data_IF_315261596460
#
_entry.id   IF_315261596460
#
_cell.length_a   1.000
_cell.length_b   1.000
_cell.length_c   1.000
_cell.angle_alpha   90.00
_cell.angle_beta   90.00
_cell.angle_gamma   90.00
#
_symmetry.space_group_name_H-M   'P 1'
#
loop_
_entity.id
_entity.type
_entity.pdbx_description
1 polymer ?
#
# COMPACT_ATOMS: atom_id res chain seq x y z
N UNK A 1 -15.30 1.38 16.72
CA UNK A 1 -14.40 0.92 15.34
C UNK A 1 -16.15 2.16 14.73
N UNK A 2 -15.29 2.85 13.94
CA UNK A 2 -15.76 3.84 12.99
C UNK A 2 -15.84 2.76 11.22
N UNK A 3 -16.62 2.50 11.07
CA UNK A 3 -17.56 1.52 10.66
C UNK A 3 -16.85 1.03 9.02
N UNK A 4 -15.94 0.09 9.50
CA UNK A 4 -15.32 0.26 7.59
C UNK A 4 -16.28 -0.54 6.70
N UNK A 5 -17.14 -0.04 5.68
CA UNK A 5 -18.28 -0.39 5.00
C UNK A 5 -17.57 -1.39 4.11
N UNK A 6 -18.40 -2.58 3.86
CA UNK A 6 -17.98 -3.81 2.45
C UNK A 6 -17.98 -3.13 1.62
N UNK A 7 -16.94 -2.95 0.83
CA UNK A 7 -16.60 -2.18 -0.42
C UNK A 7 -16.72 -3.12 -1.44
N UNK A 8 -17.78 -4.44 -1.45
CA UNK A 8 -18.36 -4.92 -2.62
C UNK A 8 -19.58 -5.33 -2.52
N UNK A 9 -20.31 -5.60 -3.46
CA UNK A 9 -19.40 -5.70 -4.79
C UNK A 9 -19.08 -4.65 -5.33
N UNK A 10 -17.85 -4.30 -5.98
CA UNK A 10 -16.89 -3.41 -6.62
C UNK A 10 -17.94 -2.35 -7.66
N UNK A 11 -18.67 -1.17 -7.34
CA UNK A 11 -19.16 -0.09 -8.04
C UNK A 11 -19.61 -0.17 -9.65
N UNK A 12 -18.06 -0.19 -9.52
CA UNK A 12 -17.73 0.32 -11.32
C UNK A 12 -16.29 -0.49 -11.02
N UNK A 13 -15.68 -0.87 -12.83
CA UNK A 13 -14.64 -1.37 -12.94
C UNK A 13 -13.50 -0.74 -13.45
N UNK A 14 -12.68 0.33 -12.43
CA UNK A 14 -11.95 1.49 -12.48
C UNK A 14 -10.35 1.23 -13.26
N UNK A 15 -10.05 1.52 -13.97
CA UNK A 15 -8.60 1.47 -14.56
C UNK A 15 -7.88 2.03 -13.44
N UNK A 16 -6.78 0.70 -12.96
CA UNK A 16 -5.55 1.65 -12.22
C UNK A 16 -4.36 1.45 -12.74
N UNK A 17 -3.58 2.50 -12.86
CA UNK A 17 -2.90 3.08 -13.14
C UNK A 17 -1.59 2.64 -12.49
N UNK A 18 -0.40 2.14 -12.85
CA UNK A 18 0.79 1.03 -11.81
C UNK A 18 2.19 1.10 -12.58
N UNK A 19 2.61 2.33 -12.11
CA UNK A 19 4.33 2.34 -12.01
C UNK A 19 4.70 1.48 -11.18
N UNK A 20 5.20 0.39 -11.29
CA UNK A 20 5.97 -0.83 -10.44
C UNK A 20 7.06 -1.71 -10.93
N UNK A 21 7.43 -2.21 -10.67
CA UNK A 21 8.74 -3.04 -10.12
C UNK A 21 8.46 -4.18 -11.23
N UNK A 22 9.06 -4.87 -12.09
CA UNK A 22 8.85 -5.77 -12.91
C UNK A 22 8.85 -6.97 -12.15
N UNK A 23 9.07 -7.53 -10.61
CA UNK A 23 9.09 -8.77 -10.09
C UNK A 23 7.53 -9.19 -9.50
N UNK A 24 7.00 -8.30 -9.58
CA UNK A 24 5.46 -8.18 -8.69
C UNK A 24 4.69 -7.64 -9.62
N UNK A 25 4.95 -7.10 -10.70
CA UNK A 25 3.94 -6.96 -11.88
C UNK A 25 2.80 -7.47 -12.18
N UNK A 26 2.84 -8.60 -12.34
CA UNK A 26 2.15 -10.21 -12.91
C UNK A 26 1.12 -10.15 -11.38
N UNK A 27 1.36 -10.00 -10.66
CA UNK A 27 0.81 -10.30 -9.25
C UNK A 27 -0.28 -9.59 -8.91
N UNK A 28 0.29 -7.47 -8.77
CA UNK A 28 -0.18 -6.98 -8.83
C UNK A 28 -1.43 -6.51 -9.84
N UNK A 29 -1.33 -6.84 -11.37
CA UNK A 29 -2.16 -7.43 -12.32
C UNK A 29 -3.49 -8.20 -11.81
N UNK A 30 -2.66 -9.21 -11.30
CA UNK A 30 -4.25 -10.33 -11.12
C UNK A 30 -4.89 -10.02 -9.92
N UNK A 31 -3.81 -9.37 -8.58
CA UNK A 31 -4.57 -8.51 -7.58
C UNK A 31 -5.86 -7.75 -7.88
N UNK A 32 -5.35 -6.63 -8.62
CA UNK A 32 -6.12 -6.05 -9.35
C UNK A 32 -7.45 -6.41 -10.07
N UNK A 33 -7.29 -7.29 -10.64
CA UNK A 33 -8.54 -8.38 -11.62
C UNK A 33 -9.12 -9.15 -10.66
N UNK A 34 -8.51 -9.72 -9.89
CA UNK A 34 -9.55 -10.50 -8.77
C UNK A 34 -10.40 -9.54 -7.93
N UNK A 35 -10.28 -7.81 -7.59
CA UNK A 35 -11.42 -7.24 -6.87
C UNK A 35 -12.26 -6.63 -7.82
N UNK A 36 -11.94 -7.24 -9.11
CA UNK A 36 -13.48 -6.80 -10.21
C UNK A 36 -12.80 -5.04 -11.10
N UNK A 37 -11.44 -4.77 -11.11
CA UNK A 37 -10.55 -3.87 -11.46
C UNK A 37 -10.03 -3.92 -12.77
N UNK A 38 -9.25 -3.04 -13.84
CA UNK A 38 -8.94 -3.10 -14.50
C UNK A 38 -7.15 -2.65 -14.51
N UNK A 39 -6.19 -3.58 -14.34
CA UNK A 39 -4.60 -2.77 -14.09
C UNK A 39 -4.04 -2.41 -15.42
N UNK A 40 -3.26 -1.22 -15.84
CA UNK A 40 -2.15 -0.97 -16.40
C UNK A 40 -1.01 -0.93 -16.20
N UNK A 41 0.19 -1.27 -16.45
CA UNK A 41 1.52 -1.02 -16.51
C UNK A 41 2.21 -0.30 -16.98
N UNK A 42 1.86 0.98 -17.55
CA UNK A 42 2.21 1.59 -18.39
C UNK A 42 3.82 2.67 -17.64
N UNK A 43 4.35 2.70 -18.21
CA UNK A 43 5.90 3.08 -17.52
C UNK A 43 6.73 3.58 -18.37
N UNK A 44 6.18 3.92 -19.68
CA UNK A 44 7.16 4.63 -20.29
C UNK A 44 6.91 6.16 -20.55
N UNK A 45 7.79 6.98 -20.32
CA UNK A 45 7.45 8.32 -20.52
C UNK A 45 6.77 8.91 -21.38
N UNK A 46 6.87 8.39 -22.50
CA UNK A 46 6.03 9.00 -23.77
C UNK A 46 4.82 9.01 -24.35
N UNK A 47 4.35 7.53 -23.86
CA UNK A 47 2.49 6.91 -23.12
C UNK A 47 1.59 7.33 -21.81
N UNK A 48 2.46 7.50 -20.57
CA UNK A 48 2.77 7.42 -19.54
C UNK A 48 1.57 8.85 -18.97
N UNK A 49 0.97 9.48 -19.37
CA UNK A 49 0.23 10.50 -19.53
C UNK A 49 -1.00 10.34 -20.17
N UNK A 50 -1.10 9.32 -21.25
CA UNK A 50 -2.11 9.03 -21.35
C UNK A 50 -3.50 7.36 -21.26
N UNK A 51 -2.24 6.81 -20.06
CA UNK A 51 -2.91 6.52 -19.21
C UNK A 51 -3.20 6.66 -18.18
N UNK A 52 -2.30 7.72 -17.73
CA UNK A 52 -3.12 8.57 -16.37
C UNK A 52 -4.04 9.01 -16.28
N UNK A 53 -4.33 9.77 -17.65
CA UNK A 53 -5.48 10.53 -18.06
C UNK A 53 -6.62 9.77 -17.72
N UNK A 54 -6.79 8.38 -17.95
CA UNK A 54 -7.92 7.63 -18.19
C UNK A 54 -8.45 7.03 -16.87
N UNK A 55 -7.13 6.76 -16.11
CA UNK A 55 -7.32 6.19 -14.77
C UNK A 55 -8.54 6.73 -13.44
N UNK A 56 -8.45 6.17 -12.61
CA UNK A 56 -9.17 6.46 -11.40
C UNK A 56 -8.74 6.36 -9.89
N UNK A 57 -7.39 5.73 -10.27
CA UNK A 57 -6.12 6.10 -9.00
C UNK A 57 -4.83 5.64 -10.27
N UNK A 58 -3.55 6.13 -9.30
CA UNK A 58 -2.35 5.43 -9.59
C UNK A 58 -1.24 5.16 -8.64
N UNK A 59 -1.31 4.23 -8.85
CA UNK A 59 -0.18 3.29 -7.90
C UNK A 59 1.50 3.62 -8.36
N UNK A 60 2.42 4.01 -7.34
CA UNK A 60 3.89 4.57 -7.69
C UNK A 60 4.47 2.98 -6.54
N UNK A 61 5.57 2.19 -7.34
CA UNK A 61 6.32 1.67 -7.07
C UNK A 61 7.96 1.98 -7.11
N UNK A 62 8.42 2.39 -6.03
CA UNK A 62 9.95 2.88 -6.23
C UNK A 62 10.77 1.36 -6.87
N UNK A 63 10.64 0.68 -6.65
CA UNK A 63 11.44 -0.70 -6.85
C UNK A 63 11.67 -0.42 -8.63
N UNK A 64 12.79 -1.20 -9.09
CA UNK A 64 13.44 -0.80 -9.75
C UNK A 64 13.81 0.07 -10.73
N UNK A 65 14.26 0.99 -9.95
CA UNK A 65 14.06 2.23 -10.77
C UNK A 65 15.11 2.53 -12.17
N UNK A 66 14.64 3.23 -13.28
CA UNK A 66 15.32 3.48 -13.88
C UNK A 66 15.42 5.31 -14.31
N UNK A 67 16.17 5.78 -14.95
CA UNK A 67 15.90 7.13 -15.20
C UNK A 67 14.85 7.44 -16.06
N UNK A 68 14.30 6.26 -17.05
CA UNK A 68 13.61 6.74 -17.76
C UNK A 68 11.97 6.57 -16.71
N UNK A 69 11.99 5.61 -16.13
CA UNK A 69 10.74 5.23 -14.92
C UNK A 69 10.69 6.32 -14.23
N UNK A 70 11.87 7.20 -13.36
CA UNK A 70 11.94 8.00 -13.01
C UNK A 70 10.99 9.31 -13.52
N UNK A 71 11.76 9.67 -14.62
CA UNK A 71 10.84 10.75 -15.42
C UNK A 71 9.09 10.24 -15.76
N UNK A 72 8.88 9.24 -16.28
CA UNK A 72 7.72 8.56 -15.67
C UNK A 72 6.64 9.13 -14.51
N UNK A 73 7.60 8.34 -13.37
CA UNK A 73 6.51 8.69 -12.06
C UNK A 73 6.49 9.90 -12.08
N UNK A 74 7.45 11.06 -12.23
CA UNK A 74 7.14 12.36 -11.88
C UNK A 74 6.13 13.13 -13.14
N UNK A 75 6.12 12.59 -14.32
CA UNK A 75 4.86 13.49 -15.27
C UNK A 75 3.43 12.76 -14.72
N UNK A 76 3.17 11.42 -14.37
CA UNK A 76 1.95 10.67 -14.10
C UNK A 76 1.68 11.48 -12.54
N UNK A 77 3.00 11.55 -11.13
CA UNK A 77 2.24 12.43 -9.78
C UNK A 77 2.16 13.83 -10.17
N UNK A 78 2.73 14.56 -11.13
CA UNK A 78 2.50 15.86 -11.56
C UNK A 78 0.76 15.94 -11.85
N UNK A 79 0.46 15.28 -12.97
CA UNK A 79 -1.43 15.47 -13.74
C UNK A 79 -1.68 14.56 -12.28
N UNK A 80 -1.64 13.73 -11.58
CA UNK A 80 -2.01 13.32 -10.64
C UNK A 80 -2.61 14.22 -9.41
N UNK A 81 -1.43 14.90 -9.48
CA UNK A 81 -1.85 16.57 -8.46
C UNK A 81 -2.63 17.86 -8.94
N UNK A 82 -2.62 17.63 -10.62
CA UNK A 82 -3.39 18.60 -11.01
C UNK A 82 -5.07 18.39 -11.10
N UNK A 83 -5.23 17.06 -11.19
CA UNK A 83 -6.45 17.08 -11.35
C UNK A 83 -7.19 15.93 -10.31
N UNK A 84 -6.44 16.10 -9.04
CA UNK A 84 -6.95 15.62 -8.07
C UNK A 84 -7.13 13.77 -7.52
N UNK A 85 -6.19 13.18 -8.62
CA UNK A 85 -6.83 11.59 -8.99
C UNK A 85 -5.64 11.00 -8.10
N UNK A 86 -6.24 10.04 -7.20
CA UNK A 86 -5.61 9.53 -5.84
C UNK A 86 -4.30 8.48 -6.04
N UNK A 87 -3.57 9.13 -5.39
CA UNK A 87 -2.25 8.62 -5.46
C UNK A 87 -1.68 7.94 -4.37
N UNK A 88 -1.37 6.31 -4.51
CA UNK A 88 -0.31 5.68 -3.43
C UNK A 88 0.90 5.55 -4.15
N UNK A 89 1.97 6.08 -2.89
CA UNK A 89 3.54 5.82 -3.73
C UNK A 89 3.77 5.05 -2.42
N UNK A 90 4.33 3.70 -3.11
CA UNK A 90 5.57 2.94 -1.93
C UNK A 90 6.94 3.33 -1.95
N UNK A 91 7.41 3.35 -0.84
CA UNK A 91 8.53 3.84 -0.80
C UNK A 91 9.98 3.12 -1.09
N UNK A 92 9.55 1.52 -1.27
CA UNK A 92 10.38 0.12 -1.67
C UNK A 92 12.17 1.11 -1.92
N UNK A 93 12.81 0.75 -0.84
CA UNK A 93 14.43 0.77 -0.67
C UNK A 93 14.93 2.11 -0.54
N UNK A 94 14.32 3.27 0.00
CA UNK A 94 14.31 3.86 0.46
C UNK A 94 15.44 4.03 1.47
N UNK A 95 15.52 2.64 2.03
CA UNK A 95 17.01 2.72 3.41
C UNK A 95 18.03 2.73 2.59
N UNK A 96 18.35 2.12 1.93
CA UNK A 96 19.45 2.04 0.44
C UNK A 96 19.85 2.74 -0.45
N UNK A 97 18.70 3.61 -0.69
CA UNK A 97 18.65 4.31 -2.15
C UNK A 97 18.69 6.04 -1.76
N UNK A 98 19.89 6.94 -1.73
CA UNK A 98 19.35 8.57 -1.53
C UNK A 98 18.75 8.33 -3.18
N UNK A 99 18.80 8.08 -4.18
CA UNK A 99 18.03 8.73 -5.40
C UNK A 99 16.61 8.53 -4.82
N UNK A 100 16.39 7.25 -4.72
CA UNK A 100 15.08 6.55 -4.00
C UNK A 100 14.10 8.15 -3.21
N UNK A 101 14.93 7.95 -1.91
CA UNK A 101 14.81 9.03 -0.92
C UNK A 101 14.61 10.28 -1.37
N UNK A 102 15.17 10.93 -2.30
CA UNK A 102 15.03 12.64 -3.21
C UNK A 102 14.01 12.14 -4.13
N UNK A 103 14.10 11.09 -4.63
CA UNK A 103 12.46 10.96 -5.68
C UNK A 103 11.34 11.36 -4.59
N UNK A 104 11.24 10.35 -3.65
CA UNK A 104 10.33 10.39 -2.07
C UNK A 104 9.78 11.86 -2.05
N UNK A 105 10.73 12.84 -1.48
CA UNK A 105 10.75 14.01 -1.49
C UNK A 105 10.00 14.89 -2.09
N UNK A 106 10.67 14.75 -3.55
CA UNK A 106 10.02 15.35 -5.21
C UNK A 106 8.35 15.07 -5.08
N UNK A 107 8.31 13.60 -4.80
CA UNK A 107 6.84 13.45 -4.78
C UNK A 107 5.99 14.08 -3.71
N UNK A 108 6.40 14.51 -2.53
CA UNK A 108 5.56 15.07 -1.59
C UNK A 108 4.65 16.13 -2.06
N UNK A 109 5.59 17.14 -2.92
CA UNK A 109 4.94 18.38 -3.46
C UNK A 109 3.89 17.79 -4.20
N UNK A 110 3.50 16.73 -4.82
CA UNK A 110 2.48 16.14 -5.29
C UNK A 110 1.46 16.00 -4.38
N UNK A 111 1.31 15.47 -3.70
CA UNK A 111 0.35 15.66 -2.01
C UNK A 111 -0.31 14.20 -2.34
N UNK A 112 0.67 13.14 -2.43
CA UNK A 112 0.55 11.24 -2.50
C UNK A 112 -0.74 10.99 -1.48
N UNK A 113 -2.02 10.90 -1.46
CA UNK A 113 -3.11 10.42 -0.92
C UNK A 113 -2.28 9.26 0.16
N UNK A 114 -1.48 8.23 -0.21
CA UNK A 114 -1.10 7.47 1.08
C UNK A 114 0.39 7.10 0.88
N UNK A 115 1.08 7.55 1.57
CA UNK A 115 2.49 7.06 1.64
C UNK A 115 2.87 5.89 2.31
N UNK A 116 3.06 4.74 1.67
CA UNK A 116 3.49 3.43 1.92
C UNK A 116 5.14 3.10 1.93
N UNK A 117 5.29 2.21 3.16
CA UNK A 117 6.82 1.81 3.37
C UNK A 117 6.53 0.37 4.15
N UNK A 118 7.49 -0.33 4.70
CA UNK A 118 7.62 -1.41 5.95
C UNK A 118 8.36 -0.36 6.71
N UNK A 119 8.00 -0.94 8.15
CA UNK A 119 8.46 -0.04 9.22
C UNK A 119 10.10 0.64 8.83
N UNK A 120 10.91 -0.48 8.49
CA UNK A 120 12.46 0.29 8.20
C UNK A 120 12.38 1.40 7.56
N UNK A 121 11.59 1.35 6.26
CA UNK A 121 11.44 2.57 5.14
C UNK A 121 11.00 3.82 5.59
N UNK A 122 9.97 3.52 6.45
CA UNK A 122 9.69 5.01 6.99
C UNK A 122 9.98 5.29 8.12
N UNK A 123 10.65 4.88 8.90
CA UNK A 123 11.62 5.08 9.89
C UNK A 123 12.61 6.12 9.23
N UNK A 124 13.03 5.35 8.21
CA UNK A 124 14.57 6.09 7.28
C UNK A 124 14.37 7.46 6.59
N UNK A 125 12.89 7.33 6.16
CA UNK A 125 12.38 8.43 5.34
C UNK A 125 12.05 9.85 6.50
N UNK A 126 11.57 9.55 7.43
CA UNK A 126 10.39 10.19 8.75
C UNK A 126 12.24 10.93 9.45
N UNK A 127 13.72 10.59 8.83
CA UNK A 127 14.95 10.75 9.99
C UNK A 127 14.97 9.76 11.21
N UNK A 128 14.05 8.87 11.11
CA UNK A 128 14.14 8.17 12.94
C UNK A 128 15.51 6.82 12.54
N UNK A 129 16.22 6.78 13.50
CA UNK A 129 17.10 5.90 13.50
C UNK A 129 16.91 4.57 13.73
N UNK A 130 17.41 3.75 12.75
CA UNK A 130 16.96 2.23 13.15
C UNK A 130 17.69 1.52 14.21
N UNK A 131 17.13 1.44 15.15
CA UNK A 131 17.82 0.63 16.40
C UNK A 131 17.94 -0.94 15.80
N UNK A 132 19.24 -1.76 16.07
CA UNK A 132 19.48 -3.03 15.64
C UNK A 132 18.25 -4.18 16.06
N UNK A 133 18.65 -5.57 16.25
CA UNK A 133 18.44 -6.66 16.52
C UNK A 133 18.44 -6.72 18.03
N UNK A 134 17.90 -7.13 18.63
CA UNK A 134 18.04 -7.29 20.51
C UNK A 134 17.21 -6.13 21.57
N UNK A 135 16.29 -5.44 20.84
CA UNK A 135 15.59 -4.35 21.85
C UNK A 135 14.48 -5.08 22.85
N UNK A 136 14.58 -4.52 23.75
CA UNK A 136 13.36 -4.88 24.63
C UNK A 136 12.23 -4.82 24.40
N UNK A 137 11.10 -5.36 24.91
CA UNK A 137 9.42 -5.47 24.68
C UNK A 137 9.32 -3.65 25.12
N UNK A 138 9.49 -3.04 26.24
CA UNK A 138 9.18 -1.76 26.48
C UNK A 138 10.13 -0.77 25.32
N UNK A 139 11.28 -1.02 24.76
CA UNK A 139 11.86 0.00 24.23
C UNK A 139 11.12 -0.30 22.55
N UNK A 140 10.46 -1.73 21.97
CA UNK A 140 9.75 -1.14 20.60
C UNK A 140 8.55 -0.96 20.88
N UNK A 141 8.20 -0.65 22.37
CA UNK A 141 6.79 0.38 22.46
C UNK A 141 6.77 1.27 22.53
N UNK A 142 7.80 1.96 22.99
CA UNK A 142 8.28 3.39 22.87
C UNK A 142 8.62 3.61 21.55
N UNK A 143 10.04 2.93 21.35
CA UNK A 143 10.14 3.11 19.31
C UNK A 143 8.58 3.30 18.70
N UNK A 144 7.65 2.79 18.76
CA UNK A 144 6.08 3.02 17.61
C UNK A 144 5.09 4.01 18.22
N UNK A 145 5.46 4.39 19.73
CA UNK A 145 4.94 5.85 20.51
C UNK A 145 5.59 6.44 19.48
N UNK A 146 6.71 6.86 19.14
CA UNK A 146 7.87 7.84 19.23
C UNK A 146 7.32 7.90 17.16
N UNK A 147 7.17 6.76 16.55
CA UNK A 147 7.25 6.74 15.39
C UNK A 147 5.75 7.60 14.49
N UNK A 148 4.46 7.20 15.44
CA UNK A 148 3.34 7.16 15.54
C UNK A 148 3.16 8.99 15.31
N UNK A 149 3.91 9.29 16.74
CA UNK A 149 4.02 11.18 16.91
C UNK A 149 4.64 11.81 15.49
N UNK A 150 5.84 11.43 15.15
CA UNK A 150 6.54 12.22 13.84
C UNK A 150 5.44 11.51 12.74
N UNK A 151 4.59 10.28 12.49
CA UNK A 151 4.28 10.48 11.22
C UNK A 151 3.03 11.26 11.13
N UNK A 152 2.23 11.58 12.71
CA UNK A 152 0.98 12.66 12.93
C UNK A 152 1.77 13.98 12.81
N UNK A 153 2.53 14.37 12.85
CA UNK A 153 3.46 15.80 12.47
C UNK A 153 3.49 15.89 10.88
N UNK A 154 3.90 14.82 10.23
CA UNK A 154 3.82 14.88 8.64
C UNK A 154 2.51 15.00 8.22
N UNK A 155 1.96 14.38 8.71
CA UNK A 155 0.28 14.32 8.29
C UNK A 155 -0.23 15.34 8.44
N UNK A 156 0.21 16.42 9.55
CA UNK A 156 -0.22 17.92 9.33
C UNK A 156 0.28 18.68 8.75
N UNK A 157 2.04 18.51 8.01
CA UNK A 157 2.72 19.16 7.12
C UNK A 157 2.22 19.05 5.72
N UNK A 158 1.49 17.59 5.81
CA UNK A 158 1.22 17.36 4.43
C UNK A 158 -0.43 16.96 4.22
N UNK A 159 -1.54 17.88 4.43
CA UNK A 159 -2.99 17.96 4.40
C UNK A 159 -3.21 16.97 3.43
N UNK A 160 -4.02 16.30 3.84
CA UNK A 160 -4.53 14.68 3.03
C UNK A 160 -3.91 13.39 2.90
N UNK A 161 -2.43 13.24 3.06
CA UNK A 161 -1.59 12.25 2.89
C UNK A 161 -2.13 12.21 4.24
N UNK A 162 -1.78 10.31 4.51
CA UNK A 162 -1.55 9.43 5.36
C UNK A 162 -0.49 8.98 4.97
N UNK A 163 0.18 7.89 6.32
CA UNK A 163 1.36 6.50 6.27
C UNK A 163 0.30 5.26 6.25
N UNK A 164 0.60 4.08 5.46
CA UNK A 164 0.78 2.96 5.68
C UNK A 164 2.17 2.60 5.79
N UNK A 165 2.13 1.98 6.58
CA UNK A 165 3.57 1.18 7.50
C UNK A 165 2.77 -0.54 7.32
N UNK A 166 3.41 -0.87 6.90
CA UNK A 166 3.06 -2.77 6.84
C UNK A 166 4.44 -3.47 7.96
N UNK A 167 3.82 -4.15 8.29
CA UNK A 167 4.66 -5.24 9.56
C UNK A 167 4.10 -5.78 9.99
N UNK A 168 4.62 -6.45 11.05
CA UNK A 168 4.01 -7.63 11.96
C UNK A 168 2.64 -7.26 12.52
N UNK A 169 2.73 -5.85 12.75
CA UNK A 169 1.14 -4.95 12.96
C UNK A 169 1.39 -3.92 11.85
N UNK A 170 0.38 -4.21 11.26
CA UNK A 170 0.22 -2.79 10.39
C UNK A 170 -0.04 -1.39 10.67
N UNK A 171 0.58 0.16 10.45
CA UNK A 171 -0.27 1.14 10.83
C UNK A 171 -0.53 1.91 10.01
N UNK A 172 -1.62 2.10 9.73
CA UNK A 172 -2.20 3.24 9.21
C UNK A 172 -2.78 4.88 9.97
N UNK A 173 -1.65 5.76 9.97
CA UNK A 173 -1.50 7.13 10.71
C UNK A 173 -1.89 8.10 9.57
N UNK A 174 -3.03 8.68 9.88
CA UNK A 174 -3.69 10.01 9.38
C UNK A 174 -2.96 10.78 10.55
N UNK A 175 -3.62 12.27 10.04
CA UNK A 175 -3.63 13.56 11.10
C UNK A 175 -4.83 13.06 12.31
N UNK A 176 -5.56 12.61 11.93
CA UNK A 176 -6.52 12.53 13.25
C UNK A 176 -6.88 10.77 13.71
N UNK A 177 -7.04 9.92 12.84
CA UNK A 177 -6.88 8.62 13.25
C UNK A 177 -5.65 7.75 12.88
N UNK A 178 -5.35 6.86 14.01
CA UNK A 178 -4.16 5.65 13.67
C UNK A 178 -4.94 4.10 13.86
N UNK A 179 -4.86 3.42 13.07
CA UNK A 179 -5.23 1.83 12.90
C UNK A 179 -4.04 1.02 13.14
N UNK A 180 -3.88 0.27 13.91
CA UNK A 180 -3.20 -0.81 14.14
C UNK A 180 -3.83 -2.34 13.76
N UNK A 181 -3.35 -2.66 12.79
CA UNK A 181 -3.93 -3.65 12.25
C UNK A 181 -3.23 -5.06 12.61
N UNK A 182 -3.33 -6.14 12.86
CA UNK A 182 -3.17 -7.44 13.51
C UNK A 182 -3.58 -8.78 13.02
N UNK A 183 -4.13 -8.72 11.62
CA UNK A 183 -4.53 -10.11 11.03
C UNK A 183 -2.83 -10.21 9.73
N UNK A 184 -2.91 -11.29 9.75
CA UNK A 184 -1.77 -11.95 8.72
C UNK A 184 -1.50 -13.06 8.84
N UNK A 185 -0.34 -13.57 8.14
CA UNK A 185 0.99 -14.94 8.65
C UNK A 185 1.90 -14.83 8.41
N UNK A 186 2.55 -15.98 8.35
CA UNK A 186 4.59 -15.54 8.44
C UNK A 186 5.05 -16.13 6.65
N UNK A 187 3.64 -16.70 6.73
CA UNK A 187 3.63 -17.45 4.88
C UNK A 187 3.79 -15.91 3.95
N UNK A 188 3.03 -15.00 4.18
CA UNK A 188 3.30 -13.75 3.34
C UNK A 188 4.90 -13.30 3.18
N UNK A 189 5.63 -13.35 3.74
CA UNK A 189 7.25 -13.74 3.56
C UNK A 189 7.86 -14.16 2.73
N UNK A 190 6.98 -15.69 2.55
CA UNK A 190 7.47 -16.66 1.67
C UNK A 190 7.80 -16.13 0.41
N UNK A 191 7.03 -15.43 -0.22
CA UNK A 191 6.73 -14.44 -1.65
C UNK A 191 6.97 -13.27 -1.54
N UNK A 192 7.23 -12.47 -2.76
CA UNK A 192 8.03 -11.37 -3.00
C UNK A 192 6.97 -10.67 -4.02
N UNK A 193 6.47 -9.16 -3.22
CA UNK A 193 5.46 -8.35 -3.83
C UNK A 193 4.31 -8.35 -3.18
N UNK A 194 3.89 -9.14 -1.64
CA UNK A 194 3.01 -9.24 -0.59
C UNK A 194 2.63 -7.41 -0.18
N UNK A 195 3.91 -6.74 -0.33
CA UNK A 195 3.58 -5.36 0.71
C UNK A 195 3.52 -4.99 -1.07
N UNK A 196 3.57 -4.81 -2.15
CA UNK A 196 3.76 -3.95 -3.48
C UNK A 196 1.96 -4.40 -3.88
N UNK A 197 1.48 -5.69 -3.57
CA UNK A 197 0.07 -5.81 -4.00
C UNK A 197 -0.53 -4.86 -3.16
N UNK A 198 -0.63 -4.78 -1.19
CA UNK A 198 -1.07 -4.06 -0.36
C UNK A 198 -1.39 -2.82 -1.28
N UNK A 199 -0.36 -1.98 -1.76
CA UNK A 199 -0.26 -0.62 -2.31
C UNK A 199 -0.86 -0.51 -3.42
N UNK A 200 -1.41 -1.40 -4.42
CA UNK A 200 -2.41 -2.01 -5.83
C UNK A 200 -3.60 -2.10 -5.25
N UNK A 201 -3.80 -2.84 -4.16
CA UNK A 201 -5.18 -2.77 -3.49
C UNK A 201 -5.81 -1.82 -3.00
N UNK A 202 -4.66 -0.78 -2.46
CA UNK A 202 -5.59 0.34 -1.89
C UNK A 202 -5.73 1.51 -2.60
N UNK A 203 -5.17 1.68 -4.18
CA UNK A 203 -5.69 2.10 -5.07
C UNK A 203 -6.78 1.34 -5.64
N UNK A 204 -7.11 0.16 -5.70
CA UNK A 204 -8.29 -0.06 -6.07
C UNK A 204 -9.57 0.59 -5.28
N UNK A 205 -9.40 0.47 -3.75
CA UNK A 205 -10.21 1.00 -2.75
C UNK A 205 -10.16 2.50 -3.35
N UNK A 206 -9.37 3.51 -3.43
CA UNK A 206 -9.36 4.63 -3.45
C UNK A 206 -10.36 4.95 -4.44
N UNK A 207 -10.02 4.25 -6.06
CA UNK A 207 -10.49 4.36 -6.94
C UNK A 207 -12.23 3.74 -6.87
N UNK A 208 -12.63 3.34 -5.72
CA UNK A 208 -14.09 3.28 -5.72
C UNK A 208 -14.56 4.02 -4.67
N UNK A 209 -14.13 5.66 -4.21
CA UNK A 209 -14.40 6.63 -3.36
C UNK A 209 -14.08 6.63 -2.03
N UNK A 210 -13.39 5.70 -1.61
CA UNK A 210 -13.05 5.00 -0.27
C UNK A 210 -12.22 6.41 0.44
N UNK A 211 -12.08 7.07 1.36
CA UNK A 211 -11.20 7.94 2.05
C UNK A 211 -9.45 7.08 1.78
N UNK A 212 -8.35 7.90 1.95
CA UNK A 212 -7.16 6.98 1.95
C UNK A 212 -6.80 6.61 3.14
N UNK A 213 -7.97 6.62 4.49
CA UNK A 213 -7.68 5.50 5.49
C UNK A 213 -8.59 4.70 5.42
N UNK A 214 -9.79 4.55 4.78
CA UNK A 214 -10.50 3.31 4.77
C UNK A 214 -9.87 2.45 3.86
N UNK A 215 -9.36 3.09 3.10
CA UNK A 215 -9.03 2.58 1.77
C UNK A 215 -7.40 1.75 2.32
N UNK A 216 -7.01 1.99 2.95
CA UNK A 216 -5.44 1.31 3.46
C UNK A 216 -5.79 0.08 4.52
N UNK A 217 -7.32 0.46 5.01
CA UNK A 217 -7.45 -0.52 6.46
C UNK A 217 -7.57 -1.99 5.59
N UNK A 218 -8.97 -1.49 4.32
CA UNK A 218 -9.54 -2.16 3.60
C UNK A 218 -8.38 -3.04 2.71
N UNK A 219 -7.30 -2.63 2.43
CA UNK A 219 -6.34 -3.17 1.37
C UNK A 219 -5.90 -4.05 2.23
N UNK A 220 -5.33 -3.72 3.83
CA UNK A 220 -4.48 -4.64 4.55
C UNK A 220 -5.00 -5.56 5.06
N UNK A 221 -6.31 -5.49 5.67
CA UNK A 221 -7.38 -6.74 6.26
C UNK A 221 -7.51 -7.21 5.15
N UNK A 222 -7.59 -6.86 3.85
CA UNK A 222 -8.02 -8.10 3.09
C UNK A 222 -7.04 -8.72 2.01
N UNK A 223 -5.68 -8.53 1.94
CA UNK A 223 -4.82 -9.56 1.75
C UNK A 223 -4.71 -10.59 3.24
N UNK A 224 -4.35 -10.11 4.07
CA UNK A 224 -3.89 -10.70 5.00
C UNK A 224 -4.96 -11.15 5.60
N UNK A 225 -6.73 -11.50 5.78
CA UNK A 225 -7.29 -12.26 5.56
C UNK A 225 -7.41 -13.32 4.52
N UNK A 226 -7.28 -12.85 3.73
CA UNK A 226 -7.28 -13.95 2.32
C UNK A 226 -5.89 -15.03 2.72
N UNK A 227 -4.98 -14.11 2.91
CA UNK A 227 -3.90 -15.23 3.37
C UNK A 227 -3.88 -15.92 4.43
N UNK A 228 -4.45 -15.19 5.79
CA UNK A 228 -5.42 -16.58 6.72
C UNK A 228 -6.46 -17.54 6.27
N UNK A 229 -6.89 -17.89 5.77
CA UNK A 229 -7.76 -18.68 4.98
C UNK A 229 -7.34 -19.71 3.81
N UNK A 230 -5.84 -19.34 3.83
CA UNK A 230 -5.34 -21.13 3.33
C UNK A 230 -4.77 -21.64 4.26
N UNK A 231 -4.86 -22.98 3.70
CA UNK A 231 -4.32 -24.47 4.71
C UNK A 231 -3.19 -24.50 4.00
N UNK A 232 -1.51 -24.25 5.03
CA UNK A 232 -0.56 -24.23 4.30
C UNK A 232 0.40 -25.46 4.31
N UNK A 233 -0.52 -26.95 5.05
CA UNK A 233 0.19 -28.01 5.35
C UNK A 233 0.69 -28.55 3.90
N UNK A 234 1.74 -29.03 3.59
CA UNK A 234 2.11 -29.74 2.46
C UNK A 234 2.66 -28.31 1.29
N UNK A 235 1.97 -27.38 1.42
CA UNK A 235 2.21 -26.51 0.02
C UNK A 235 4.12 -25.72 0.12
N UNK A 236 4.42 -25.65 -0.91
CA UNK A 236 5.42 -24.94 -1.42
C UNK A 236 4.58 -23.21 -2.06
N UNK A 237 6.25 -22.68 -2.24
CA UNK A 237 6.68 -21.01 -2.15
C UNK A 237 5.02 -20.73 -3.29
N UNK A 238 5.19 -21.68 -4.33
CA UNK A 238 4.03 -21.43 -5.49
C UNK A 238 2.88 -20.92 -5.38
N UNK A 239 2.75 -22.76 -4.40
CA UNK A 239 1.35 -23.14 -4.02
C UNK A 239 0.62 -21.86 -3.50
N UNK A 240 1.55 -21.84 -2.63
CA UNK A 240 1.06 -20.27 -2.22
C UNK A 240 0.81 -19.29 -2.27
N UNK A 241 1.75 -18.91 -3.01
CA UNK A 241 1.42 -17.68 -3.91
C UNK A 241 0.02 -17.56 -4.85
N UNK A 242 -0.68 -18.74 -5.73
CA UNK A 242 -1.22 -19.31 -6.00
C UNK A 242 -2.78 -18.87 -5.29
N UNK A 243 -2.48 -19.27 -4.26
CA UNK A 243 -3.72 -19.73 -3.06
C UNK A 243 -4.17 -17.93 -2.90
N UNK A 244 -3.12 -17.34 -2.44
CA UNK A 244 -3.43 -16.02 -1.98
C UNK A 244 -4.57 -15.14 -3.05
N UNK A 245 -3.92 -15.31 -4.31
CA UNK A 245 -4.52 -14.64 -5.67
C UNK A 245 -6.03 -15.38 -5.73
N UNK A 246 -5.98 -16.43 -5.47
CA UNK A 246 -7.04 -17.58 -5.65
C UNK A 246 -8.24 -16.65 -4.28
N UNK A 247 -7.67 -16.69 -3.02
CA UNK A 247 -8.45 -15.95 -2.14
C UNK A 247 -9.31 -14.96 -1.99
N UNK A 248 -8.02 -13.64 -2.89
CA UNK A 248 -8.47 -12.32 -2.83
C UNK A 248 -9.67 -12.32 -4.04
N UNK A 249 -10.32 -13.50 -5.35
CA UNK A 249 -11.11 -13.43 -5.67
C UNK A 249 -12.40 -14.43 -5.26
N UNK A 250 -12.14 -14.99 -4.13
CA UNK A 250 -13.26 -15.74 -3.36
C UNK A 250 -13.89 -15.15 -2.19
N UNK A 251 -12.76 -14.04 -1.27
CA UNK A 251 -13.04 -13.82 -0.09
C UNK A 251 -14.18 -12.43 -0.64
N UNK A 252 -13.86 -12.00 -1.83
CA UNK A 252 -15.10 -10.82 -2.18
C UNK A 252 -17.02 -11.32 -2.05
N UNK A 253 -17.11 -12.78 -1.88
CA UNK A 253 -17.72 -13.14 -1.95
C UNK A 253 -18.75 -13.36 -0.40
N UNK A 254 -18.10 -13.25 0.50
CA UNK A 254 -18.23 -13.39 1.93
C UNK A 254 -18.53 -12.34 2.54
N UNK A 255 -19.89 -11.95 3.01
CA UNK A 255 -20.21 -10.93 2.99
C UNK A 255 -20.17 -9.78 4.35
N UNK A 256 -19.67 -11.02 5.40
CA UNK A 256 -19.09 -10.46 6.66
C UNK A 256 -17.73 -10.73 6.41
N UNK A 257 -17.18 -10.61 5.78
CA UNK A 257 -15.49 -10.60 6.09
C UNK A 257 -14.86 -9.44 7.03
N UNK A 258 -15.24 -8.93 6.76
CA UNK A 258 -15.12 -7.73 7.91
C UNK A 258 -15.11 -7.98 9.40
N UNK A 259 -16.02 -8.91 9.38
CA UNK A 259 -15.91 -9.38 10.79
C UNK A 259 -14.73 -10.27 11.43
N UNK A 260 -13.60 -10.86 10.66
CA UNK A 260 -12.94 -10.92 10.70
C UNK A 260 -11.53 -10.67 10.97
N UNK A 261 -11.72 -8.83 10.85
CA UNK A 261 -10.29 -7.95 10.91
C UNK A 261 -10.03 -7.77 12.52
N UNK A 262 -8.90 -7.83 12.58
CA UNK A 262 -8.33 -7.98 14.21
C UNK A 262 -7.29 -6.38 14.56
N UNK A 263 -7.72 -5.88 15.25
CA UNK A 263 -6.91 -4.63 15.75
C UNK A 263 -8.28 -4.08 15.66
N UNK A 264 -7.53 -2.44 15.75
CA UNK A 264 -7.88 -1.14 16.70
C UNK A 264 -8.04 -0.01 16.03
N UNK A 265 -8.65 0.87 16.23
CA UNK A 265 -8.72 2.35 15.34
C UNK A 265 -8.44 3.27 16.85
N UNK A 266 -7.83 4.26 16.93
CA UNK A 266 -8.15 5.77 17.66
C UNK A 266 -7.96 6.51 16.82
N UNK A 267 -8.72 7.69 17.80
CA UNK A 267 -8.92 8.99 17.43
C UNK A 267 -7.28 9.80 17.34
#
# INVERSE_FOLDING_TARGET
>A
MQELTNPFPIGYSSLIHCITNEISCEMLANGILALGCKPVMADDSREVLDFTKQSQALFINLGHLSAEKEKAIRMAASYAAQVSLPMVVDAVGVTASSIRKSLIKDLLDYSPTVLKGNMSEIRSLVGLKHHGVGVDASAKDQETEDLLQVLKDWCQTYPGMLFLVTGPKDLIVSKNQVAVLGNGCAELDWITGTGDLVGALTAVFLSQGKTGFEASCLAVSYLNISAEKIVVQGMGLEDFRYQVLNQLSLLKRDENWLDAIKGDIYE
#
